data_IF_886820356511
#
_entry.id   IF_886820356511
#
_cell.length_a   1.000
_cell.length_b   1.000
_cell.length_c   1.000
_cell.angle_alpha   90.00
_cell.angle_beta   90.00
_cell.angle_gamma   90.00
#
_symmetry.space_group_name_H-M   'P 1'
#
loop_
_entity.id
_entity.type
_entity.pdbx_description
1 polymer ?
#
# COMPACT_ATOMS: atom_id res chain seq x y z
N UNK A 1 -15.84 -2.39 -4.98
CA UNK A 1 -15.26 -1.06 -4.65
C UNK A 1 -13.83 -1.63 -3.99
N UNK A 2 -13.24 -2.48 -3.30
CA UNK A 2 -12.06 -2.83 -3.13
C UNK A 2 -11.17 -2.59 -4.15
N UNK A 3 -11.47 -2.07 -5.38
CA UNK A 3 -10.32 -2.57 -6.57
C UNK A 3 -9.50 -1.49 -6.33
N UNK A 4 -9.55 -0.37 -5.32
CA UNK A 4 -8.16 0.98 -5.46
C UNK A 4 -6.44 0.33 -4.86
N UNK A 5 -6.63 -0.55 -4.09
CA UNK A 5 -5.61 -1.60 -3.46
C UNK A 5 -5.23 -2.82 -4.16
N UNK A 6 -6.42 -3.28 -4.67
CA UNK A 6 -6.32 -4.44 -5.21
C UNK A 6 -6.09 -4.80 -6.36
N UNK A 7 -5.95 -3.51 -7.35
CA UNK A 7 -5.18 -3.54 -8.43
C UNK A 7 -3.82 -3.32 -8.72
N UNK A 8 -3.10 -2.77 -7.88
CA UNK A 8 -1.75 -2.32 -7.62
C UNK A 8 -1.49 -3.62 -7.52
N UNK A 9 -1.98 -4.63 -6.42
CA UNK A 9 -1.57 -6.18 -5.78
C UNK A 9 -1.67 -7.06 -6.87
N UNK A 10 -2.86 -7.14 -7.83
CA UNK A 10 -2.49 -8.09 -9.06
C UNK A 10 -1.95 -7.58 -9.71
N UNK A 11 -1.54 -6.42 -9.94
CA UNK A 11 -0.30 -5.92 -10.85
C UNK A 11 0.85 -6.43 -10.61
N UNK A 12 1.64 -6.21 -9.18
CA UNK A 12 2.59 -6.95 -8.72
C UNK A 12 2.84 -8.26 -8.81
N UNK A 13 1.54 -9.18 -8.73
CA UNK A 13 1.94 -10.48 -9.22
C UNK A 13 1.94 -10.98 -10.69
N UNK A 14 1.51 -10.02 -11.36
CA UNK A 14 1.62 -10.28 -13.07
C UNK A 14 2.85 -9.57 -12.93
N UNK A 15 3.24 -8.70 -12.75
CA UNK A 15 4.83 -8.35 -12.71
C UNK A 15 5.60 -9.30 -12.34
N UNK A 16 5.80 -10.18 -11.23
CA UNK A 16 6.25 -11.08 -10.97
C UNK A 16 6.90 -12.05 -11.78
N UNK A 17 5.34 -12.65 -12.33
CA UNK A 17 5.09 -14.35 -13.03
C UNK A 17 5.21 -13.61 -14.60
N UNK A 18 5.13 -12.91 -14.78
CA UNK A 18 4.96 -12.57 -16.51
C UNK A 18 5.64 -11.47 -16.69
N UNK A 19 6.91 -10.62 -16.05
CA UNK A 19 7.18 -9.34 -16.18
C UNK A 19 8.39 -10.13 -17.20
N UNK A 20 9.30 -11.04 -16.92
CA UNK A 20 10.53 -11.21 -18.05
C UNK A 20 9.97 -11.49 -19.45
N UNK A 21 8.98 -11.91 -19.19
CA UNK A 21 8.06 -12.49 -20.84
C UNK A 21 7.45 -11.30 -21.60
N UNK A 22 7.08 -9.84 -20.72
CA UNK A 22 6.35 -8.87 -21.55
C UNK A 22 7.82 -7.79 -21.77
N UNK A 23 6.99 -7.03 -23.23
CA UNK A 23 8.29 -6.81 -23.78
C UNK A 23 8.85 -5.89 -23.56
N UNK A 24 8.35 -4.89 -22.19
CA UNK A 24 8.98 -3.93 -21.49
C UNK A 24 9.46 -4.16 -19.82
N UNK A 25 10.14 -5.67 -19.45
CA UNK A 25 9.88 -6.54 -18.36
C UNK A 25 8.93 -5.84 -17.24
N UNK A 26 8.14 -5.45 -17.50
CA UNK A 26 6.69 -6.03 -16.64
C UNK A 26 6.34 -4.32 -16.18
N UNK A 27 7.46 -3.26 -16.41
CA UNK A 27 6.73 -1.33 -15.86
C UNK A 27 5.38 -1.12 -16.65
N UNK A 28 4.92 -1.72 -17.65
CA UNK A 28 4.09 -1.57 -18.21
C UNK A 28 2.73 -1.97 -17.18
N UNK A 29 2.69 -3.44 -16.38
CA UNK A 29 1.60 -3.53 -15.73
C UNK A 29 1.70 -2.69 -14.55
N UNK A 30 2.58 -2.39 -14.14
CA UNK A 30 3.00 -1.33 -12.71
C UNK A 30 2.40 -0.01 -12.66
N UNK A 31 2.42 0.50 -13.76
CA UNK A 31 2.27 1.75 -14.86
C UNK A 31 0.81 1.68 -15.05
N UNK A 32 -0.06 0.95 -15.87
CA UNK A 32 -1.00 0.96 -16.37
C UNK A 32 -2.14 0.57 -15.03
N UNK A 33 -1.40 -0.18 -13.59
CA UNK A 33 -2.31 -0.38 -12.62
C UNK A 33 -2.52 1.20 -11.81
N UNK A 34 -1.21 2.10 -11.39
CA UNK A 34 -1.46 3.51 -10.89
C UNK A 34 -1.78 4.38 -11.76
N UNK A 35 -2.13 4.51 -12.67
CA UNK A 35 -2.98 5.13 -13.91
C UNK A 35 -4.18 4.99 -13.44
N UNK A 36 -4.44 3.51 -13.53
CA UNK A 36 -5.88 3.23 -13.39
C UNK A 36 -6.68 3.19 -11.97
N UNK A 37 -6.03 3.17 -10.88
CA UNK A 37 -5.66 3.69 -9.75
C UNK A 37 -5.84 4.84 -9.17
N UNK A 38 -5.08 6.23 -10.18
CA UNK A 38 -5.39 7.39 -9.85
C UNK A 38 -6.87 7.67 -10.63
N UNK A 39 -6.94 7.37 -11.86
CA UNK A 39 -8.52 7.95 -12.51
C UNK A 39 -9.86 7.51 -11.52
N UNK A 40 -9.08 6.13 -10.94
CA UNK A 40 -10.39 5.75 -9.93
C UNK A 40 -10.71 6.74 -8.85
N UNK A 41 -9.29 7.05 -7.76
CA UNK A 41 -9.04 8.31 -7.38
C UNK A 41 -9.55 9.29 -7.29
N UNK A 42 -9.19 10.01 -8.61
CA UNK A 42 -9.67 11.42 -8.92
C UNK A 42 -11.36 11.17 -9.06
N UNK A 43 -11.78 9.79 -9.61
CA UNK A 43 -13.75 9.89 -9.77
C UNK A 43 -13.85 9.84 -8.43
N UNK A 44 -13.20 9.52 -7.15
CA UNK A 44 -13.66 9.36 -5.92
C UNK A 44 -13.85 10.66 -5.40
N UNK A 45 -12.28 11.46 -5.55
CA UNK A 45 -12.66 13.21 -5.27
C UNK A 45 -13.48 13.51 -5.70
N UNK A 46 -14.11 13.62 -7.18
CA UNK A 46 -15.21 14.40 -7.67
C UNK A 46 -16.81 14.06 -7.55
N UNK A 47 -16.81 13.06 -6.60
CA UNK A 47 -17.67 12.25 -6.26
C UNK A 47 -17.84 12.76 -4.74
N UNK A 48 -16.47 12.66 -3.82
CA UNK A 48 -16.98 13.22 -2.26
C UNK A 48 -17.04 14.94 -2.50
N UNK A 49 -16.18 15.56 -3.87
CA UNK A 49 -17.10 17.00 -3.61
C UNK A 49 -18.28 17.49 -3.96
N UNK A 50 -18.90 16.26 -5.03
CA UNK A 50 -20.01 17.16 -5.88
C UNK A 50 -21.49 16.27 -4.91
N UNK A 51 -21.46 14.86 -4.28
CA UNK A 51 -22.48 14.29 -2.93
C UNK A 51 -22.56 14.45 -1.80
N UNK A 52 -21.07 14.03 -1.23
CA UNK A 52 -20.87 13.48 -0.33
C UNK A 52 -20.77 14.82 0.78
N UNK A 53 -19.81 16.22 0.28
CA UNK A 53 -19.87 17.53 0.77
C UNK A 53 -20.77 17.53 1.70
N UNK A 54 -21.93 17.15 1.66
CA UNK A 54 -23.35 17.89 2.20
C UNK A 54 -24.04 16.94 3.23
N UNK A 55 -22.95 15.85 3.88
CA UNK A 55 -22.90 15.02 4.73
C UNK A 55 -21.60 14.23 5.17
N UNK A 56 -21.06 15.11 5.83
CA UNK A 56 -19.67 14.96 6.81
C UNK A 56 -19.56 13.60 7.37
N UNK A 57 -20.91 12.20 7.19
CA UNK A 57 -20.36 10.67 7.17
C UNK A 57 -19.59 9.91 6.62
N UNK A 58 -18.21 9.37 7.63
CA UNK A 58 -17.19 8.39 6.59
C UNK A 58 -18.19 7.38 5.66
N UNK A 59 -17.81 7.17 4.24
CA UNK A 59 -18.30 5.99 3.93
C UNK A 59 -17.45 4.75 4.33
N UNK A 60 -18.05 3.64 5.12
CA UNK A 60 -17.72 2.95 5.55
C UNK A 60 -17.90 1.58 5.10
N UNK A 61 -17.16 0.86 4.43
CA UNK A 61 -17.56 -0.60 2.89
C UNK A 61 -16.53 -1.35 4.07
N UNK A 62 -17.03 -2.56 4.82
CA UNK A 62 -16.25 -3.90 5.19
C UNK A 62 -16.59 -5.09 4.91
N UNK A 63 -15.76 -5.98 4.96
CA UNK A 63 -16.27 -7.30 4.78
C UNK A 63 -15.64 -8.21 5.11
N UNK A 64 -16.35 -9.01 6.65
CA UNK A 64 -15.92 -9.89 7.39
C UNK A 64 -14.91 -10.96 6.79
N UNK A 65 -13.79 -10.89 7.38
CA UNK A 65 -12.63 -11.84 6.62
C UNK A 65 -13.08 -13.35 7.95
N UNK A 66 -12.95 -12.92 8.82
CA UNK A 66 -13.15 -13.95 9.54
C UNK A 66 -13.25 -13.25 11.16
N UNK A 67 -13.69 -14.32 11.80
CA UNK A 67 -14.24 -14.00 13.40
C UNK A 67 -13.92 -15.43 14.19
N UNK A 68 -13.33 -14.86 15.93
CA UNK A 68 -13.31 -15.28 16.50
C UNK A 68 -13.50 -14.61 17.76
N UNK A 69 -13.97 -15.71 19.25
CA UNK A 69 -14.32 -14.88 20.28
C UNK A 69 -14.85 -13.61 20.47
N UNK A 70 -16.04 -13.77 19.25
CA UNK A 70 -16.69 -12.21 19.84
C UNK A 70 -16.18 -10.92 18.57
N UNK A 71 -14.38 -11.40 18.89
CA UNK A 71 -13.55 -10.47 17.70
C UNK A 71 -14.14 -10.26 16.09
N UNK A 72 -14.23 -9.62 15.64
CA UNK A 72 -14.45 -9.41 13.92
C UNK A 72 -13.50 -9.21 12.97
N UNK A 73 -12.49 -9.75 12.74
CA UNK A 73 -11.40 -8.82 11.40
C UNK A 73 -12.42 -8.57 10.23
N UNK A 74 -12.68 -7.10 10.06
CA UNK A 74 -13.27 -7.31 8.66
C UNK A 74 -12.08 -6.24 7.68
N UNK A 75 -11.97 -6.42 6.32
CA UNK A 75 -11.08 -5.95 5.18
C UNK A 75 -11.83 -5.05 5.21
N UNK A 76 -11.60 -3.63 4.17
CA UNK A 76 -12.27 -2.94 3.63
C UNK A 76 -11.90 -1.71 3.62
N UNK A 77 -12.62 -0.68 3.40
CA UNK A 77 -12.56 0.80 3.04
C UNK A 77 -13.38 1.73 4.15
N UNK A 78 -12.45 2.67 4.86
CA UNK A 78 -13.03 4.09 5.39
C UNK A 78 -12.92 5.24 4.36
N UNK A 79 -13.56 6.14 4.02
CA UNK A 79 -13.02 7.13 3.34
C UNK A 79 -14.14 8.08 3.64
N UNK A 80 -13.07 9.39 4.15
CA UNK A 80 -13.42 10.48 4.47
C UNK A 80 -12.56 11.53 3.76
N UNK A 81 -12.51 12.41 4.11
CA UNK A 81 -12.22 13.75 2.65
C UNK A 81 -10.45 13.58 3.60
N UNK A 82 -10.04 13.48 4.43
CA UNK A 82 -8.88 12.95 4.92
C UNK A 82 -8.04 12.08 4.06
N UNK A 83 -8.75 11.24 3.76
CA UNK A 83 -8.19 9.61 3.12
C UNK A 83 -8.68 9.71 1.54
N UNK A 84 -9.31 10.61 1.28
CA UNK A 84 -9.99 10.91 -0.47
C UNK A 84 -8.22 12.03 -0.91
N UNK A 85 -8.11 12.73 0.20
CA UNK A 85 -6.63 13.45 -0.38
C UNK A 85 -5.30 12.86 -0.55
N UNK A 86 -5.52 12.01 0.41
CA UNK A 86 -4.62 11.02 0.63
C UNK A 86 -4.41 10.07 -0.58
N UNK A 87 -5.49 9.89 -0.75
CA UNK A 87 -5.51 8.64 -1.83
C UNK A 87 -5.38 9.39 -3.40
N UNK A 88 -5.28 10.63 -3.43
CA UNK A 88 -4.99 11.38 -4.58
C UNK A 88 -3.19 11.20 -5.04
N UNK A 89 -2.94 11.86 -3.49
CA UNK A 89 -1.91 12.37 -3.67
C UNK A 89 -0.84 11.37 -3.89
N UNK A 90 -1.02 10.19 -3.38
CA UNK A 90 -0.57 9.11 -3.07
C UNK A 90 -0.39 8.07 -4.97
N UNK A 91 -1.91 8.16 -5.72
CA UNK A 91 -1.65 7.45 -6.26
C UNK A 91 -0.81 8.29 -7.72
N UNK A 92 -1.19 9.90 -8.08
CA UNK A 92 -0.28 10.59 -8.33
C UNK A 92 0.98 10.83 -8.05
N UNK A 93 1.59 10.57 -7.04
CA UNK A 93 3.44 10.61 -7.25
C UNK A 93 3.82 9.06 -7.33
N UNK A 94 3.02 8.12 -7.00
CA UNK A 94 3.26 6.61 -7.36
C UNK A 94 3.49 6.56 -8.76
N UNK A 95 2.36 7.27 -9.47
CA UNK A 95 2.34 6.87 -10.92
C UNK A 95 3.55 7.95 -11.60
N UNK A 96 3.98 9.09 -11.28
CA UNK A 96 5.18 9.72 -11.69
C UNK A 96 6.33 9.28 -10.99
N UNK A 97 6.48 8.50 -9.86
CA UNK A 97 7.48 7.53 -9.86
C UNK A 97 7.92 6.47 -10.72
N UNK A 98 6.65 5.55 -10.83
CA UNK A 98 6.88 4.87 -11.46
C UNK A 98 7.12 4.94 -13.17
N UNK A 99 6.53 6.38 -13.62
CA UNK A 99 6.92 6.20 -15.20
C UNK A 99 8.20 7.22 -14.95
N UNK A 100 9.02 7.74 -14.19
CA UNK A 100 10.71 7.96 -13.32
C UNK A 100 11.48 6.81 -13.37
N UNK A 101 10.77 5.85 -13.20
CA UNK A 101 11.68 4.69 -12.68
C UNK A 101 12.07 3.91 -13.78
N UNK A 102 10.98 4.23 -15.09
CA UNK A 102 11.70 3.61 -16.50
C UNK A 102 12.66 3.88 -16.73
N UNK A 103 12.71 5.14 -17.08
CA UNK A 103 14.30 5.51 -17.25
C UNK A 103 15.64 5.56 -16.35
N UNK A 104 15.32 5.56 -14.73
CA UNK A 104 16.16 5.50 -13.70
C UNK A 104 17.05 4.06 -13.85
N UNK A 105 16.03 3.39 -14.04
CA UNK A 105 16.74 1.76 -13.55
C UNK A 105 16.70 1.17 -15.43
N UNK A 106 16.56 1.67 -16.20
CA UNK A 106 16.96 1.27 -17.55
C UNK A 106 18.37 0.48 -17.97
N UNK A 107 17.92 -0.97 -18.43
CA UNK A 107 19.47 -1.67 -18.45
C UNK A 107 19.61 -2.41 -17.15
N UNK A 108 19.01 -2.59 -16.47
CA UNK A 108 19.09 -3.20 -14.88
C UNK A 108 19.32 -4.32 -14.89
N UNK A 109 20.03 -5.44 -14.52
CA UNK A 109 19.67 -6.88 -14.08
C UNK A 109 18.82 -7.64 -13.83
N UNK A 110 17.84 -6.43 -12.56
CA UNK A 110 17.12 -6.92 -12.26
C UNK A 110 15.57 -5.57 -12.03
N UNK A 111 15.33 -5.37 -13.43
CA UNK A 111 13.78 -3.70 -13.88
C UNK A 111 13.15 -4.57 -13.12
N UNK A 112 12.60 -6.13 -12.90
CA UNK A 112 11.42 -6.67 -13.06
C UNK A 112 11.02 -6.49 -11.41
N UNK A 113 12.48 -6.99 -10.56
CA UNK A 113 12.41 -7.16 -9.65
C UNK A 113 11.53 -5.49 -8.70
N UNK A 114 12.39 -4.28 -9.27
CA UNK A 114 12.44 -3.18 -9.15
C UNK A 114 10.92 -2.76 -8.81
N UNK A 115 10.39 -2.68 -10.50
CA UNK A 115 8.83 -2.40 -10.48
C UNK A 115 7.34 -3.40 -9.57
N UNK A 116 8.39 -4.64 -9.57
CA UNK A 116 7.36 -5.77 -8.43
C UNK A 116 7.19 -4.89 -7.26
N UNK A 117 8.47 -4.65 -6.76
CA UNK A 117 8.56 -3.94 -5.10
C UNK A 117 8.17 -2.61 -5.15
N UNK A 118 8.22 -1.84 -6.14
CA UNK A 118 7.67 -0.38 -6.05
C UNK A 118 5.84 -0.86 -6.50
N UNK A 119 5.34 -1.31 -7.11
CA UNK A 119 3.68 -1.61 -7.26
C UNK A 119 3.65 -2.06 -5.96
N UNK A 120 4.29 -2.91 -5.25
CA UNK A 120 3.64 -3.56 -4.48
C UNK A 120 3.89 -2.47 -3.34
N UNK A 121 4.80 -1.64 -3.13
CA UNK A 121 4.83 -0.55 -1.95
C UNK A 121 3.47 0.14 -2.29
N UNK A 122 3.61 1.13 -3.23
CA UNK A 122 1.83 1.41 -3.26
C UNK A 122 0.71 0.96 -3.15
N UNK A 123 0.97 -0.58 -3.35
CA UNK A 123 -0.66 -1.40 -3.14
C UNK A 123 -0.46 -1.41 -1.62
N UNK A 124 0.60 -1.56 -0.69
CA UNK A 124 0.73 -1.52 0.87
C UNK A 124 0.28 0.11 1.14
N UNK A 125 0.73 0.89 0.35
CA UNK A 125 -0.10 2.35 0.93
C UNK A 125 -1.57 2.54 0.83
N UNK A 126 -2.06 2.44 -0.39
CA UNK A 126 -3.49 2.41 -0.50
C UNK A 126 -4.03 1.94 0.37
N UNK A 127 -3.63 0.44 0.19
CA UNK A 127 -3.77 -0.67 1.48
C UNK A 127 -4.50 0.21 3.11
N UNK A 128 -3.17 0.67 3.95
CA UNK A 128 -3.04 1.71 4.89
C UNK A 128 -4.11 2.89 4.57
N UNK A 129 -4.22 3.52 3.61
CA UNK A 129 -4.67 4.87 3.50
C UNK A 129 -6.18 4.42 3.88
N UNK A 130 -6.81 3.28 3.26
CA UNK A 130 -8.07 3.03 3.21
C UNK A 130 -8.76 1.78 4.12
N UNK A 131 -7.80 2.19 5.31
CA UNK A 131 -7.91 1.06 6.27
C UNK A 131 -9.19 1.32 7.11
N UNK A 132 -10.01 0.75 7.29
CA UNK A 132 -11.30 0.66 8.61
C UNK A 132 -10.54 0.24 9.87
N UNK A 133 -9.98 -0.62 9.98
CA UNK A 133 -9.24 -0.89 11.05
C UNK A 133 -7.84 -0.89 11.54
N UNK A 134 -7.07 -1.12 12.97
CA UNK A 134 -6.08 -0.96 13.22
C UNK A 134 -5.28 -2.19 12.45
N UNK A 135 -5.79 -3.47 12.47
CA UNK A 135 -5.08 -4.75 11.78
C UNK A 135 -4.70 -4.36 10.42
N UNK A 136 -5.61 -3.71 9.70
CA UNK A 136 -5.67 -3.35 8.17
C UNK A 136 -4.45 -2.54 7.95
N UNK A 137 -4.77 -1.01 9.05
CA UNK A 137 -3.59 -0.61 8.49
C UNK A 137 -2.22 -0.99 8.98
N UNK A 138 -1.82 -1.65 10.16
CA UNK A 138 -0.74 -2.56 10.40
C UNK A 138 -0.23 -3.24 9.10
N UNK A 139 -1.24 -4.14 8.28
CA UNK A 139 -0.97 -5.11 7.37
C UNK A 139 0.18 -4.30 5.88
N UNK A 140 -1.00 -3.31 5.87
CA UNK A 140 -0.54 -2.04 4.39
C UNK A 140 0.80 -1.57 4.79
N UNK A 141 0.93 -0.84 6.15
CA UNK A 141 2.40 -0.31 7.16
C UNK A 141 3.66 -1.65 6.76
N UNK A 142 3.53 -2.87 6.95
CA UNK A 142 4.57 -3.93 7.68
C UNK A 142 4.89 -3.99 5.48
N UNK A 143 3.48 -4.22 5.07
CA UNK A 143 4.42 -4.28 3.14
C UNK A 143 4.94 -3.02 2.28
N UNK A 144 4.69 -2.21 3.02
CA UNK A 144 5.47 -1.07 3.06
C UNK A 144 7.10 -0.94 3.57
N UNK A 145 7.57 -1.47 4.86
CA UNK A 145 8.29 -1.61 5.44
C UNK A 145 9.28 -2.64 4.68
N UNK A 146 8.71 -4.28 3.83
CA UNK A 146 9.12 -4.34 3.36
C UNK A 146 10.13 -4.47 2.51
N UNK A 147 8.81 -3.48 1.49
CA UNK A 147 9.21 -2.85 -0.01
C UNK A 147 10.00 -2.01 -0.08
N UNK A 148 9.79 -0.88 0.99
CA UNK A 148 11.35 0.38 1.47
C UNK A 148 12.91 -0.55 1.70
N UNK A 149 12.53 -1.87 2.36
CA UNK A 149 13.91 -2.45 2.82
C UNK A 149 14.36 -2.89 0.99
N UNK A 150 13.17 -3.69 0.34
CA UNK A 150 13.91 -4.69 -0.78
C UNK A 150 14.41 -3.33 -2.28
N UNK A 151 13.32 -2.08 -1.94
CA UNK A 151 14.22 -1.02 -3.05
C UNK A 151 14.78 -0.26 -2.56
N UNK A 152 15.56 0.19 -0.90
CA UNK A 152 16.51 0.87 -0.48
C UNK A 152 18.17 -0.44 -1.28
N UNK A 153 17.93 -1.45 -0.60
CA UNK A 153 18.57 -3.08 -1.22
C UNK A 153 18.60 -3.22 -2.35
N UNK A 154 18.53 -2.27 -3.35
CA UNK A 154 18.38 -3.22 -4.79
C UNK A 154 19.16 -3.42 -5.40
N UNK A 155 20.72 -2.47 -5.36
CA UNK A 155 21.87 -2.65 -5.55
C UNK A 155 22.83 -3.26 -4.57
N UNK A 156 22.33 -4.51 -3.69
CA UNK A 156 22.63 -5.19 -2.90
C UNK A 156 24.24 -5.81 -2.88
N UNK A 157 24.41 -6.10 -3.74
CA UNK A 157 26.29 -6.24 -4.38
C UNK A 157 26.76 -5.24 -3.87
N UNK A 158 26.49 -3.72 -3.66
CA UNK A 158 27.14 -2.75 -3.20
C UNK A 158 27.30 -3.29 -1.05
N UNK A 159 28.45 -3.37 -0.65
CA UNK A 159 28.45 -3.34 0.78
C UNK A 159 27.70 -2.44 1.26
N UNK A 160 27.91 -0.87 1.07
CA UNK A 160 27.02 0.35 1.37
C UNK A 160 25.61 0.53 1.25
N UNK A 161 24.88 0.40 0.06
CA UNK A 161 23.95 -0.25 -0.14
C UNK A 161 22.71 -1.35 0.75
N UNK A 162 23.95 -2.58 1.05
CA UNK A 162 22.86 -3.16 1.95
C UNK A 162 22.94 -3.16 3.30
N UNK A 163 24.18 -2.72 3.61
CA UNK A 163 24.47 -1.68 5.47
C UNK A 163 23.32 -1.09 5.48
N UNK A 164 23.10 -0.27 4.32
CA UNK A 164 22.17 0.98 4.76
C UNK A 164 20.66 0.82 4.70
N UNK A 165 20.16 -0.59 3.96
CA UNK A 165 19.39 -1.01 3.70
C UNK A 165 18.75 -2.08 5.11
N UNK A 166 19.57 -2.32 5.72
CA UNK A 166 19.48 -3.54 6.82
C UNK A 166 19.17 -1.93 7.86
N UNK A 167 20.02 -1.54 7.88
CA UNK A 167 19.90 -0.09 9.35
C UNK A 167 18.28 0.19 9.03
N UNK A 168 18.15 1.04 8.22
CA UNK A 168 17.01 1.53 7.61
C UNK A 168 15.86 0.29 8.10
N UNK A 169 15.75 -0.90 8.04
CA UNK A 169 14.58 -1.66 8.19
C UNK A 169 14.80 -2.32 9.79
N UNK A 170 15.73 -2.28 10.35
CA UNK A 170 15.85 -2.34 11.70
C UNK A 170 15.78 -1.37 12.80
N UNK A 171 15.30 -0.07 12.13
CA UNK A 171 15.32 1.01 12.32
C UNK A 171 13.54 1.42 12.85
N UNK A 172 12.82 0.77 11.66
CA UNK A 172 11.62 1.21 11.41
C UNK A 172 10.82 -0.06 12.46
N UNK A 173 11.39 -1.29 12.01
CA UNK A 173 11.28 -2.38 12.78
C UNK A 173 11.28 -2.34 14.49
N UNK A 174 12.20 -1.14 14.90
CA UNK A 174 11.87 -0.70 16.61
C UNK A 174 10.65 0.03 16.78
N UNK A 175 10.24 0.70 15.49
CA UNK A 175 9.21 1.06 16.22
C UNK A 175 7.74 0.75 15.83
N UNK A 176 8.09 -0.44 14.81
CA UNK A 176 6.90 -1.35 15.27
C UNK A 176 6.54 -2.08 15.79
N UNK A 177 7.56 -2.52 16.93
CA UNK A 177 7.20 -3.01 17.90
C UNK A 177 6.12 -2.21 18.70
N UNK A 178 6.61 -1.04 19.15
CA UNK A 178 5.84 -0.29 20.34
C UNK A 178 4.31 0.15 19.31
N UNK A 179 4.48 0.14 17.68
CA UNK A 179 3.09 0.17 17.74
C UNK A 179 2.24 -0.94 17.23
N UNK A 180 2.94 -2.00 17.76
CA UNK A 180 1.87 -3.63 17.74
C UNK A 180 1.42 -3.42 19.57
N UNK A 181 1.99 -3.50 20.14
CA UNK A 181 2.02 -3.18 21.26
C UNK A 181 1.21 -2.31 21.82
N UNK A 182 1.36 -1.44 21.48
CA UNK A 182 -0.36 0.06 21.37
C UNK A 182 -1.19 -0.39 20.97
N UNK A 183 -1.54 -1.06 20.06
CA UNK A 183 -2.89 -1.82 19.26
C UNK A 183 -3.34 -2.97 20.43
N UNK A 184 -2.23 -4.10 20.77
CA UNK A 184 -2.30 -4.88 21.44
C UNK A 184 -3.82 -4.34 22.90
N UNK A 185 -3.34 -3.43 23.51
CA UNK A 185 -3.40 -2.95 24.53
C UNK A 185 -4.71 -2.20 24.30
N UNK A 186 -5.01 -1.36 23.26
CA UNK A 186 -6.13 -0.65 22.49
C UNK A 186 -7.21 -1.74 22.42
N UNK A 187 -7.07 -3.01 21.90
CA UNK A 187 -8.02 -4.27 21.35
C UNK A 187 -8.25 -4.93 22.20
N UNK A 188 -7.08 -4.73 23.39
CA UNK A 188 -7.60 -5.75 25.29
C UNK A 188 -8.92 -4.13 25.96
N UNK A 189 -8.69 -3.34 26.18
CA UNK A 189 -9.59 -2.69 26.33
C UNK A 189 -10.60 -2.44 26.03
N UNK A 190 -10.95 -2.53 24.30
CA UNK A 190 -12.01 -2.41 23.47
C UNK A 190 -12.88 -3.99 23.83
N UNK A 191 -12.17 -4.96 24.24
CA UNK A 191 -12.44 -6.30 24.39
C UNK A 191 -13.15 -6.10 25.68
N UNK A 192 -12.64 -5.46 27.00
CA UNK A 192 -12.83 -5.43 28.01
C UNK A 192 -14.47 -4.71 28.07
N UNK A 193 -14.63 -3.62 27.32
CA UNK A 193 -15.80 -2.82 27.38
C UNK A 193 -16.50 -3.05 26.42
N UNK A 194 -17.12 -4.44 26.51
CA UNK A 194 -17.90 -5.22 25.90
C UNK A 194 -18.55 -6.42 26.62
N UNK A 195 -17.72 -6.26 27.96
CA UNK A 195 -17.86 -7.75 28.80
C UNK A 195 -18.86 -7.14 30.13
#
# INVERSE_FOLDING_TARGET
MLFRSVIPAVAFFLIIFFGKKAPRGGSEFGILAMVASLVIAAGTAYQWIVHVRSSEEPVIKTVTWWSSGGVKFAIGEHIDGLAVMALLLVTFISTLVQIYSTEYVRGDRRYTHFFASLTLFSAGMLTMVLAPNMVQFILGWEIMGLCSFMLIGHWWEEQANSRAALKAFFTVRTGDMGLLVGTAMLLAEIGRAHV
#
